data_IF_474527738298
#
_entry.id   IF_474527738298
#
_cell.length_a   1.000
_cell.length_b   1.000
_cell.length_c   1.000
_cell.angle_alpha   90.00
_cell.angle_beta   90.00
_cell.angle_gamma   90.00
#
_symmetry.space_group_name_H-M   'P 1'
#
loop_
_entity.id
_entity.type
_entity.pdbx_description
1 polymer ?
#
# COMPACT_ATOMS: atom_id res chain seq x y z
N UNK A 1 33.59 -4.46 13.25
CA UNK A 1 32.26 -4.68 12.99
C UNK A 1 31.49 -3.00 12.72
N UNK A 2 31.81 -2.28 13.17
CA UNK A 2 31.16 -0.67 13.04
C UNK A 2 31.20 -0.36 11.50
N UNK A 3 32.47 -0.87 10.74
CA UNK A 3 32.92 -0.49 9.21
C UNK A 3 31.77 -0.95 8.42
N UNK A 4 31.35 -2.12 8.58
CA UNK A 4 30.35 -2.70 7.61
C UNK A 4 29.41 -1.92 7.85
N UNK A 5 28.77 -1.74 8.83
CA UNK A 5 27.56 -0.59 9.05
C UNK A 5 27.98 0.72 8.47
N UNK A 6 29.00 1.60 8.19
CA UNK A 6 29.40 2.26 7.66
C UNK A 6 29.39 1.99 6.02
N UNK A 7 30.20 1.31 5.87
CA UNK A 7 29.99 0.74 4.03
C UNK A 7 29.09 0.28 3.90
N UNK A 8 28.07 0.14 4.12
CA UNK A 8 26.77 -0.63 3.63
C UNK A 8 25.31 0.90 4.40
N UNK A 9 25.47 1.87 4.76
CA UNK A 9 24.52 2.41 5.31
C UNK A 9 23.92 2.78 4.53
N UNK A 10 24.43 3.18 3.36
CA UNK A 10 23.66 3.88 1.77
C UNK A 10 22.74 2.27 1.19
N UNK A 11 22.81 1.38 1.38
CA UNK A 11 22.17 0.46 1.14
C UNK A 11 21.41 0.04 2.05
N UNK A 12 21.48 0.17 3.16
CA UNK A 12 20.87 0.37 4.64
C UNK A 12 19.40 1.41 4.55
N UNK A 13 19.82 2.51 3.95
CA UNK A 13 18.77 3.63 3.70
C UNK A 13 17.97 3.44 2.39
N UNK A 14 18.38 3.12 1.19
CA UNK A 14 17.65 2.79 0.28
C UNK A 14 16.65 1.60 1.17
N UNK A 15 17.13 0.22 1.51
CA UNK A 15 16.26 -0.65 1.68
C UNK A 15 14.93 -0.10 2.19
N UNK A 16 15.59 0.69 3.21
CA UNK A 16 14.48 1.16 4.19
C UNK A 16 13.29 2.23 3.45
N UNK A 17 14.02 2.75 2.77
CA UNK A 17 12.94 3.56 1.58
C UNK A 17 11.76 2.63 1.10
N UNK A 18 12.50 1.69 0.25
CA UNK A 18 11.85 0.93 -0.19
C UNK A 18 10.83 -0.04 0.72
N UNK A 19 11.06 -0.37 1.70
CA UNK A 19 10.14 -0.69 2.32
C UNK A 19 9.37 -0.53 3.08
N UNK A 20 9.78 1.22 3.76
CA UNK A 20 8.65 2.00 3.84
C UNK A 20 8.00 2.12 3.12
N UNK A 21 7.90 2.56 1.93
CA UNK A 21 7.09 2.93 0.61
C UNK A 21 5.78 1.41 0.40
N UNK A 22 6.65 0.48 0.15
CA UNK A 22 5.83 -0.73 0.49
C UNK A 22 4.57 -0.95 1.42
N UNK A 23 4.83 -0.51 2.76
CA UNK A 23 4.07 -1.00 3.61
C UNK A 23 3.49 0.55 4.08
N UNK A 24 3.60 2.16 3.39
CA UNK A 24 2.56 3.05 3.45
C UNK A 24 1.79 2.36 1.95
N UNK A 25 1.97 1.91 1.10
CA UNK A 25 0.94 1.50 0.22
C UNK A 25 -0.01 0.29 0.15
N UNK A 26 0.56 -0.35 1.22
CA UNK A 26 -0.15 -1.53 2.07
C UNK A 26 -1.44 -0.73 2.72
N UNK A 27 -0.65 0.01 4.33
CA UNK A 27 -1.63 0.60 4.66
C UNK A 27 -2.76 1.54 4.05
N UNK A 28 -2.49 2.48 3.07
CA UNK A 28 -3.04 3.23 2.46
C UNK A 28 -4.16 2.67 1.69
N UNK A 29 -4.07 1.77 1.33
CA UNK A 29 -5.11 0.56 0.52
C UNK A 29 -5.55 -0.34 1.63
N UNK A 30 -5.45 -0.50 3.21
CA UNK A 30 -6.31 -0.88 3.91
C UNK A 30 -6.72 0.56 4.63
N UNK A 31 -6.34 1.53 4.57
CA UNK A 31 -7.07 2.40 5.44
C UNK A 31 -8.11 3.49 4.18
N UNK A 32 -8.10 2.88 2.68
CA UNK A 32 -9.03 3.48 1.71
C UNK A 32 -10.76 2.52 1.83
N UNK A 33 -9.41 1.37 2.33
CA UNK A 33 -11.11 0.05 2.07
C UNK A 33 -11.64 0.47 3.44
N UNK A 34 -11.14 0.81 4.56
CA UNK A 34 -11.86 1.02 6.17
C UNK A 34 -12.93 2.47 5.84
N UNK A 35 -12.48 3.35 4.95
CA UNK A 35 -12.88 4.30 4.55
C UNK A 35 -14.62 3.74 3.47
N UNK A 36 -14.76 2.93 3.20
CA UNK A 36 -15.31 2.77 2.28
C UNK A 36 -15.20 2.84 0.41
N UNK A 37 -14.39 3.04 0.40
CA UNK A 37 -13.32 3.94 -0.68
C UNK A 37 -12.98 2.07 -1.34
N UNK A 38 -14.29 2.00 -2.71
CA UNK A 38 -14.24 0.76 -3.01
C UNK A 38 -13.24 0.69 -4.01
N UNK A 39 -11.90 -0.37 -4.66
CA UNK A 39 -10.98 -0.42 -5.49
C UNK A 39 -11.07 0.06 -6.95
N UNK A 40 -12.50 -0.20 -7.25
CA UNK A 40 -13.40 0.28 -8.73
C UNK A 40 -13.71 2.07 -8.40
N UNK A 41 -12.48 2.88 -8.50
CA UNK A 41 -12.98 4.25 -8.61
C UNK A 41 -14.56 4.62 -8.70
N UNK A 42 -15.40 4.08 -9.32
CA UNK A 42 -16.65 3.90 -9.51
C UNK A 42 -17.20 3.64 -8.36
N UNK A 43 -18.04 3.84 -7.39
CA UNK A 43 -19.27 3.52 -6.06
C UNK A 43 -19.70 2.44 -6.49
N UNK A 44 -20.15 1.65 -5.77
CA UNK A 44 -21.47 0.46 -6.18
C UNK A 44 -22.25 1.06 -7.11
N UNK A 45 -22.52 2.02 -7.40
CA UNK A 45 -23.60 2.61 -8.58
C UNK A 45 -23.17 2.78 -9.78
N UNK A 46 -21.40 2.46 -9.87
CA UNK A 46 -20.96 2.33 -11.23
C UNK A 46 -20.18 1.26 -11.54
N UNK A 47 -19.89 0.24 -10.22
CA UNK A 47 -19.65 -1.29 -10.67
C UNK A 47 -20.16 -1.96 -11.72
N UNK A 48 -19.74 -3.14 -12.44
CA UNK A 48 -20.23 -3.63 -13.05
C UNK A 48 -20.70 -4.95 -12.89
N UNK A 49 -20.33 -5.39 -11.42
CA UNK A 49 -20.87 -6.41 -10.84
C UNK A 49 -21.97 -6.12 -9.75
N UNK A 50 -22.23 -4.44 -9.88
CA UNK A 50 -23.25 -3.89 -8.99
C UNK A 50 -24.71 -5.33 -8.52
N UNK A 51 -25.03 -5.45 -9.60
CA UNK A 51 -25.98 -6.54 -9.91
C UNK A 51 -25.99 -7.65 -9.31
N UNK A 52 -24.92 -8.44 -8.94
CA UNK A 52 -24.89 -9.18 -7.69
C UNK A 52 -24.27 -8.96 -6.51
N UNK A 53 -24.04 -7.98 -6.28
CA UNK A 53 -23.95 -7.52 -4.70
C UNK A 53 -24.93 -7.37 -3.49
N UNK A 54 -25.97 -7.28 -4.04
CA UNK A 54 -26.79 -7.64 -3.39
C UNK A 54 -27.87 -8.73 -3.50
N UNK A 55 -27.62 -9.26 -4.15
CA UNK A 55 -28.24 -10.79 -3.93
C UNK A 55 -28.22 -11.56 -3.10
#
# INVERSE_FOLDING_TARGET
>A
MIQFLKDNLATIIIAAIVIGLMVWVVIHRIRKRQRGEITCGCGCSGCSEASDCHK
#
